data_IF_075858324081
#
_entry.id   IF_075858324081
#
_cell.length_a   1.000
_cell.length_b   1.000
_cell.length_c   1.000
_cell.angle_alpha   90.00
_cell.angle_beta   90.00
_cell.angle_gamma   90.00
#
_symmetry.space_group_name_H-M   'P 1'
#
loop_
_entity.id
_entity.type
_entity.pdbx_description
1 polymer ?
#
# COMPACT_ATOMS: atom_id res chain seq x y z
N UNK A 1 39.87 -16.61 22.22
CA UNK A 1 40.10 -15.36 20.96
C UNK A 1 38.74 -15.31 19.96
N UNK A 2 38.23 -14.67 20.45
CA UNK A 2 36.56 -14.33 19.42
C UNK A 2 37.68 -14.04 18.55
N UNK A 3 37.46 -14.69 17.18
CA UNK A 3 37.79 -14.57 15.65
C UNK A 3 37.48 -12.58 15.71
N UNK A 4 38.11 -12.27 15.30
CA UNK A 4 37.56 -11.07 14.42
C UNK A 4 36.68 -10.94 13.56
N UNK A 5 37.13 -11.88 12.55
CA UNK A 5 36.10 -12.54 11.32
C UNK A 5 34.92 -12.27 11.48
N UNK A 6 34.52 -13.24 12.38
CA UNK A 6 32.93 -13.36 12.72
C UNK A 6 32.54 -12.12 13.85
N UNK A 7 33.19 -11.08 13.93
CA UNK A 7 32.23 -9.78 14.59
C UNK A 7 32.02 -9.04 12.87
N UNK A 8 33.16 -8.89 12.15
CA UNK A 8 32.87 -8.13 10.92
C UNK A 8 31.66 -8.89 10.17
N UNK A 9 31.56 -10.25 9.87
CA UNK A 9 30.47 -10.70 9.60
C UNK A 9 29.20 -10.51 9.72
N UNK A 10 28.98 -10.39 11.53
CA UNK A 10 27.82 -10.23 11.99
C UNK A 10 27.23 -8.47 12.00
N UNK A 11 28.43 -7.43 12.06
CA UNK A 11 27.72 -6.07 11.62
C UNK A 11 27.73 -6.15 10.09
N UNK A 12 28.37 -6.37 9.55
CA UNK A 12 27.90 -6.79 7.61
C UNK A 12 26.24 -7.26 7.20
N UNK A 13 26.14 -8.18 8.38
CA UNK A 13 24.75 -8.78 8.29
C UNK A 13 23.51 -7.94 8.44
N UNK A 14 23.89 -6.95 9.93
CA UNK A 14 23.07 -6.45 10.35
C UNK A 14 22.93 -5.21 9.77
N UNK A 15 24.02 -4.70 8.85
CA UNK A 15 24.33 -3.15 7.84
C UNK A 15 23.13 -4.04 6.54
N UNK A 16 23.12 -5.05 6.01
CA UNK A 16 22.51 -5.66 4.69
C UNK A 16 20.67 -5.80 5.21
N UNK A 17 20.27 -6.15 6.70
CA UNK A 17 19.09 -6.38 6.94
C UNK A 17 18.73 -4.80 7.22
N UNK A 18 19.29 -4.06 7.55
CA UNK A 18 19.00 -2.50 8.21
C UNK A 18 18.66 -2.02 6.54
N UNK A 19 19.51 -1.86 5.46
CA UNK A 19 19.28 -1.62 3.99
C UNK A 19 17.88 -2.81 3.17
N UNK A 20 17.54 -3.67 3.55
CA UNK A 20 16.24 -4.34 2.87
C UNK A 20 14.85 -3.45 3.42
N UNK A 21 15.17 -3.04 4.65
CA UNK A 21 14.00 -2.27 5.61
C UNK A 21 13.41 -0.96 4.56
N UNK A 22 14.47 -0.56 4.08
CA UNK A 22 14.09 0.93 3.03
C UNK A 22 13.47 0.54 1.82
N UNK A 23 12.92 -0.49 1.70
CA UNK A 23 12.35 -0.86 0.30
C UNK A 23 10.67 -0.91 0.27
N UNK A 24 10.18 -1.06 1.32
CA UNK A 24 8.89 -1.32 1.53
C UNK A 24 8.01 0.22 1.32
N UNK A 25 8.87 1.16 0.08
CA UNK A 25 8.28 1.91 -0.72
C UNK A 25 7.59 1.77 -1.95
N UNK A 26 7.62 0.33 -2.27
CA UNK A 26 6.71 0.17 -3.29
C UNK A 26 4.96 -0.45 -3.50
N UNK A 27 4.38 0.98 -3.03
CA UNK A 27 3.26 0.87 -3.22
C UNK A 27 2.71 1.33 -4.45
N UNK A 28 3.74 0.99 -5.43
CA UNK A 28 3.33 1.67 -6.55
C UNK A 28 2.10 0.74 -7.36
N UNK A 29 1.81 -0.79 -6.70
CA UNK A 29 0.97 -1.58 -8.15
C UNK A 29 -0.34 -1.15 -7.40
N UNK A 30 -0.90 -0.87 -5.95
CA UNK A 30 -2.22 -0.99 -5.51
C UNK A 30 -2.66 -0.06 -5.30
N UNK A 31 -1.84 0.92 -6.46
CA UNK A 31 -2.51 2.48 -6.54
C UNK A 31 -2.48 3.40 -7.72
N UNK A 32 -3.00 2.91 -8.60
CA UNK A 32 -2.58 3.53 -9.83
C UNK A 32 -3.13 5.11 -9.73
N UNK A 33 -2.70 5.94 -10.96
CA UNK A 33 -2.69 7.36 -10.88
C UNK A 33 -4.14 7.45 -11.80
N UNK A 34 -4.83 7.66 -10.84
CA UNK A 34 -6.61 8.13 -11.20
C UNK A 34 -6.95 9.64 -11.43
N UNK A 35 -5.90 10.44 -10.92
CA UNK A 35 -6.57 11.85 -11.24
C UNK A 35 -5.61 12.35 -11.97
N UNK A 36 -5.30 13.27 -12.59
CA UNK A 36 -4.77 14.59 -13.54
C UNK A 36 -3.74 15.24 -11.99
N UNK A 37 -2.88 15.99 -12.32
CA UNK A 37 -1.83 16.44 -12.10
C UNK A 37 -2.74 17.79 -11.22
N UNK A 38 -3.22 18.26 -11.78
CA UNK A 38 -4.32 19.66 -11.15
C UNK A 38 -5.06 19.45 -10.27
N UNK A 39 -6.05 17.89 -10.33
CA UNK A 39 -6.47 17.20 -9.58
C UNK A 39 -5.90 16.90 -8.07
N UNK A 40 -4.41 16.05 -8.32
CA UNK A 40 -3.86 15.83 -7.20
C UNK A 40 -3.36 16.87 -6.49
N UNK A 41 -2.68 17.93 -7.18
CA UNK A 41 -2.75 19.14 -6.36
C UNK A 41 -3.84 20.07 -5.81
N UNK A 42 -5.36 19.80 -6.12
CA UNK A 42 -5.98 20.44 -5.40
C UNK A 42 -7.14 19.97 -4.40
N UNK A 43 -6.94 18.26 -4.68
CA UNK A 43 -7.60 17.45 -3.79
C UNK A 43 -7.10 15.87 -3.43
N UNK A 44 -5.93 16.18 -2.55
CA UNK A 44 -4.64 15.21 -2.70
C UNK A 44 -5.39 14.10 -2.23
N UNK A 45 -6.27 13.97 -1.09
CA UNK A 45 -7.11 13.25 -0.32
C UNK A 45 -7.88 12.73 -0.84
N UNK A 46 -9.10 13.40 -1.60
CA UNK A 46 -9.79 12.52 -2.32
C UNK A 46 -8.71 11.62 -3.33
N UNK A 47 -7.97 12.10 -4.23
CA UNK A 47 -7.03 10.80 -5.00
C UNK A 47 -6.69 10.13 -4.37
N UNK A 48 -5.88 9.91 -3.38
CA UNK A 48 -5.54 9.10 -2.85
C UNK A 48 -6.51 7.85 -2.37
N UNK A 49 -7.36 8.24 -1.64
CA UNK A 49 -8.80 7.69 -1.92
C UNK A 49 -9.57 6.58 -2.99
N UNK A 50 -9.41 7.17 -4.20
CA UNK A 50 -9.76 7.27 -5.56
C UNK A 50 -8.77 6.19 -5.69
N UNK A 51 -7.29 6.32 -5.77
CA UNK A 51 -6.28 5.29 -6.25
C UNK A 51 -6.84 3.62 -5.37
N UNK A 52 -6.43 4.18 -4.27
CA UNK A 52 -6.81 3.14 -3.43
C UNK A 52 -8.57 2.04 -3.76
N UNK A 53 -9.43 2.81 -3.82
CA UNK A 53 -10.84 2.08 -4.50
C UNK A 53 -10.71 1.40 -5.78
N UNK A 54 -9.99 1.76 -6.50
CA UNK A 54 -9.87 1.75 -8.10
C UNK A 54 -8.79 0.11 -8.26
N UNK A 55 -7.26 0.58 -7.27
CA UNK A 55 -6.86 -0.77 -7.66
C UNK A 55 -7.06 -2.00 -6.62
N UNK A 56 -7.73 -1.60 -5.13
CA UNK A 56 -8.02 -2.87 -4.78
C UNK A 56 -9.52 -3.34 -5.58
N UNK A 57 -10.09 -2.71 -6.21
CA UNK A 57 -11.27 -3.28 -6.94
C UNK A 57 -11.21 -4.09 -7.53
N UNK A 58 -9.93 -3.62 -8.80
CA UNK A 58 -9.26 -4.40 -9.77
C UNK A 58 -8.67 -5.44 -9.29
N UNK A 59 -7.82 -5.34 -8.03
CA UNK A 59 -7.21 -6.57 -7.35
C UNK A 59 -8.14 -7.82 -7.35
N UNK A 60 -9.53 -7.24 -6.45
CA UNK A 60 -10.53 -8.15 -6.11
C UNK A 60 -11.14 -8.66 -6.72
N UNK A 61 -11.81 -7.54 -7.89
CA UNK A 61 -11.90 -8.21 -9.35
C UNK A 61 -11.34 -9.83 -10.00
N UNK A 62 -10.36 -9.29 -10.24
CA UNK A 62 -9.27 -10.31 -10.69
C UNK A 62 -9.30 -11.47 -9.73
N UNK A 63 -8.61 -11.33 -8.56
CA UNK A 63 -8.90 -12.59 -7.37
C UNK A 63 -10.26 -13.01 -7.65
N UNK A 64 -11.44 -12.74 -7.90
CA UNK A 64 -12.70 -13.33 -7.93
C UNK A 64 -13.46 -13.93 -8.84
N UNK A 65 -12.75 -13.48 -10.27
CA UNK A 65 -13.03 -13.37 -11.19
C UNK A 65 -14.31 -12.27 -11.66
N UNK A 66 -15.10 -11.89 -10.67
CA UNK A 66 -16.60 -11.30 -11.01
C UNK A 66 -16.43 -10.09 -10.21
N UNK A 67 -17.31 -9.04 -10.16
CA UNK A 67 -17.57 -8.18 -9.35
C UNK A 67 -17.19 -8.63 -7.72
N UNK A 68 -16.73 -8.10 -6.96
CA UNK A 68 -17.25 -8.31 -5.65
C UNK A 68 -18.45 -8.33 -4.94
N UNK A 69 -19.22 -9.44 -4.52
CA UNK A 69 -20.27 -9.35 -3.68
C UNK A 69 -21.27 -9.46 -4.50
N UNK A 70 -20.87 -10.19 -6.08
CA UNK A 70 -22.15 -10.69 -7.14
C UNK A 70 -22.59 -11.90 -6.31
N UNK A 71 -21.28 -13.01 -6.31
CA UNK A 71 -21.83 -13.94 -5.50
C UNK A 71 -21.96 -14.35 -3.69
N UNK A 72 -21.57 -13.75 -3.15
CA UNK A 72 -21.53 -13.68 -1.65
C UNK A 72 -21.04 -11.80 -0.73
N UNK A 73 -21.97 -12.17 0.09
CA UNK A 73 -21.89 -10.68 0.80
C UNK A 73 -20.26 -11.00 1.67
N UNK A 74 -19.21 -11.75 1.77
CA UNK A 74 -18.09 -11.72 2.49
C UNK A 74 -17.18 -11.71 1.44
N UNK A 75 -17.25 -11.51 -0.02
CA UNK A 75 -16.70 -10.80 -0.98
C UNK A 75 -16.38 -9.24 -0.97
N UNK A 76 -17.89 -9.05 -0.93
CA UNK A 76 -18.10 -7.58 -0.50
C UNK A 76 -17.83 -7.09 0.73
N UNK A 77 -17.58 -7.76 1.77
CA UNK A 77 -16.71 -7.02 2.87
C UNK A 77 -15.39 -7.39 3.16
N UNK A 78 -14.97 -8.26 2.54
CA UNK A 78 -13.19 -8.58 2.35
C UNK A 78 -13.10 -7.23 1.61
N UNK A 79 -13.38 -6.87 0.34
CA UNK A 79 -13.28 -5.85 -0.71
C UNK A 79 -13.11 -4.99 0.01
N UNK A 80 -14.42 -4.26 0.49
CA UNK A 80 -14.36 -2.65 1.45
C UNK A 80 -12.99 -2.98 2.92
N UNK A 81 -13.00 -4.20 3.34
CA UNK A 81 -11.81 -3.85 4.24
C UNK A 81 -10.68 -3.97 4.10
N UNK A 82 -10.07 -4.08 2.62
CA UNK A 82 -9.19 -3.99 2.07
C UNK A 82 -9.06 -2.74 1.66
N UNK A 83 -10.43 -1.91 0.77
CA UNK A 83 -10.03 -0.56 0.77
C UNK A 83 -10.14 0.10 1.81
N UNK A 84 -11.06 -0.35 3.43
CA UNK A 84 -10.59 0.57 4.42
C UNK A 84 -9.24 0.54 4.83
N UNK A 85 -8.49 -0.27 5.13
CA UNK A 85 -7.26 -0.62 5.07
C UNK A 85 -6.34 0.63 4.75
N UNK A 86 -6.31 0.07 3.01
CA UNK A 86 -5.70 1.32 2.05
C UNK A 86 -5.96 2.85 2.50
N UNK A 87 -7.04 2.97 2.56
CA UNK A 87 -7.30 4.19 3.10
C UNK A 87 -6.45 4.81 4.53
N UNK A 88 -6.64 3.93 5.40
CA UNK A 88 -5.90 4.37 6.60
C UNK A 88 -4.39 4.12 6.66
N UNK A 89 -3.90 3.53 5.61
CA UNK A 89 -2.69 2.94 5.98
C UNK A 89 -1.71 4.48 4.75
N UNK A 90 -2.42 4.42 3.89
CA UNK A 90 -1.54 4.95 2.40
C UNK A 90 -2.36 6.17 2.65
N UNK A 91 -3.60 6.91 2.95
CA UNK A 91 -4.33 7.81 3.05
C UNK A 91 -4.29 9.13 3.82
N UNK A 92 -3.55 8.58 4.93
CA UNK A 92 -3.77 9.21 6.25
C UNK A 92 -2.83 10.35 6.21
N UNK A 93 -2.15 10.89 5.95
CA UNK A 93 -1.08 11.30 6.17
C UNK A 93 -1.44 12.65 5.12
N UNK A 94 -2.06 12.42 3.62
CA UNK A 94 -2.58 12.77 2.87
C UNK A 94 -3.91 13.58 3.37
N UNK A 95 -4.55 12.80 3.74
CA UNK A 95 -5.62 13.53 4.43
C UNK A 95 -6.28 14.10 6.01
N UNK A 96 -4.85 13.54 7.05
CA UNK A 96 -4.88 14.47 8.01
C UNK A 96 -4.34 16.11 8.03
N UNK A 97 -3.75 16.33 6.65
CA UNK A 97 -3.38 17.77 6.36
C UNK A 97 -4.68 18.41 5.98
N UNK A 98 -5.66 17.82 5.72
CA UNK A 98 -6.61 18.63 4.70
C UNK A 98 -8.09 18.93 5.57
N UNK A 99 -7.56 19.35 7.21
CA UNK A 99 -8.36 19.68 7.95
C UNK A 99 -8.06 20.68 8.55
#
# INVERSE_FOLDING_TARGET
MISFIKATILVGLVAFLACQNSQVGAASSLMPNVCNAGEETAMPCVCCKKACWFGIAEMTTAYFGHMPGERSDAEAKFTLAMMNQCFKLECNETCATAH
#
